data_IF_656508805996
#
_entry.id   IF_656508805996
#
_cell.length_a   1.000
_cell.length_b   1.000
_cell.length_c   1.000
_cell.angle_alpha   90.00
_cell.angle_beta   90.00
_cell.angle_gamma   90.00
#
_symmetry.space_group_name_H-M   'P 1'
#
loop_
_entity.id
_entity.type
_entity.pdbx_description
1 polymer ?
#
# COMPACT_ATOMS: atom_id res chain seq x y z
N UNK A 1 2.04 -32.56 12.25
CA UNK A 1 0.94 -31.85 11.38
C UNK A 1 1.46 -30.55 10.54
N UNK A 2 1.59 -30.73 9.66
CA UNK A 2 1.97 -29.31 8.92
C UNK A 2 1.04 -28.60 8.68
N UNK A 3 0.99 -27.08 9.36
CA UNK A 3 -0.24 -26.23 9.63
C UNK A 3 -0.31 -25.80 7.86
N UNK A 4 -1.88 -26.62 7.12
CA UNK A 4 -1.97 -26.40 5.86
C UNK A 4 -2.57 -25.06 5.42
N UNK A 5 -1.37 -23.85 5.47
CA UNK A 5 -1.76 -22.46 4.85
C UNK A 5 -2.65 -22.50 4.04
N UNK A 6 -3.83 -22.11 4.52
CA UNK A 6 -4.66 -21.69 3.55
C UNK A 6 -4.58 -20.39 2.91
N UNK A 7 -4.84 -20.25 1.49
CA UNK A 7 -4.57 -19.32 0.49
C UNK A 7 -4.94 -18.19 1.01
N UNK A 8 -4.81 -16.58 0.81
CA UNK A 8 -5.60 -15.59 0.99
C UNK A 8 -6.74 -15.74 -0.10
N UNK A 9 -8.03 -15.49 0.21
CA UNK A 9 -8.79 -15.12 -0.91
C UNK A 9 -8.69 -13.88 -1.94
N UNK A 10 -8.49 -14.46 -2.85
CA UNK A 10 -7.96 -13.96 -4.32
C UNK A 10 -8.59 -11.71 -3.64
N UNK A 11 -10.22 -11.61 -3.73
CA UNK A 11 -10.22 -9.94 -3.32
C UNK A 11 -9.42 -9.95 -2.13
N UNK A 12 -8.95 -10.58 -1.54
CA UNK A 12 -7.64 -9.70 -0.34
C UNK A 12 -6.20 -9.45 -1.16
N UNK A 13 -5.87 -10.50 -1.64
CA UNK A 13 -4.66 -10.32 -2.82
C UNK A 13 -4.81 -9.64 -3.78
N UNK A 14 -5.78 -8.87 -4.26
CA UNK A 14 -6.05 -8.18 -5.51
C UNK A 14 -6.17 -6.21 -4.77
N UNK A 15 -6.98 -6.25 -3.21
CA UNK A 15 -6.70 -5.47 -2.77
C UNK A 15 -5.65 -4.55 -2.36
N UNK A 16 -4.73 -5.58 -1.85
CA UNK A 16 -3.22 -5.71 -1.56
C UNK A 16 -2.25 -5.25 -2.37
N UNK A 17 -2.41 -6.00 -3.51
CA UNK A 17 -1.68 -5.11 -4.72
C UNK A 17 -2.09 -4.43 -5.91
N UNK A 18 -3.14 -3.90 -5.54
CA UNK A 18 -3.66 -2.04 -5.59
C UNK A 18 -3.07 -1.26 -5.20
N UNK A 19 -3.12 -1.49 -3.70
CA UNK A 19 -2.55 -0.17 -2.46
C UNK A 19 -1.08 -0.33 -2.84
N UNK A 20 -0.41 -1.34 -2.71
CA UNK A 20 1.11 -1.39 -3.45
C UNK A 20 1.48 -1.05 -4.76
N UNK A 21 0.27 -0.99 -6.23
CA UNK A 21 0.81 -0.48 -7.05
C UNK A 21 0.66 1.30 -6.92
N UNK A 22 -0.19 1.13 -6.18
CA UNK A 22 -1.16 3.18 -5.49
C UNK A 22 0.42 3.76 -5.14
N UNK A 23 0.72 2.85 -4.09
CA UNK A 23 2.28 3.36 -3.35
C UNK A 23 3.08 3.74 -4.32
N UNK A 24 3.68 2.67 -4.99
CA UNK A 24 4.59 2.28 -6.52
C UNK A 24 4.19 3.81 -7.19
N UNK A 25 2.83 3.66 -7.44
CA UNK A 25 3.09 5.05 -8.34
C UNK A 25 3.26 6.53 -7.83
N UNK A 26 2.95 6.74 -6.36
CA UNK A 26 3.42 8.08 -5.41
C UNK A 26 4.64 8.33 -5.91
N UNK A 27 5.73 7.33 -5.30
CA UNK A 27 6.97 6.84 -5.24
C UNK A 27 8.17 7.47 -6.71
N UNK A 28 7.36 6.98 -7.80
CA UNK A 28 7.17 7.45 -8.89
C UNK A 28 6.98 8.92 -9.53
N UNK A 29 6.10 9.74 -8.93
CA UNK A 29 5.97 10.97 -9.22
C UNK A 29 6.66 12.08 -8.45
N UNK A 30 7.15 11.37 -7.09
CA UNK A 30 7.77 12.29 -6.14
C UNK A 30 8.98 11.96 -6.77
N UNK A 31 9.66 10.75 -7.48
CA UNK A 31 10.58 10.57 -7.98
C UNK A 31 10.88 11.81 -9.34
N UNK A 32 9.69 11.63 -10.35
CA UNK A 32 9.53 12.62 -11.19
C UNK A 32 9.37 13.99 -11.08
N UNK A 33 9.01 14.57 -9.93
CA UNK A 33 8.97 15.95 -9.26
C UNK A 33 10.81 16.65 -9.47
N UNK A 34 11.10 15.71 -8.98
CA UNK A 34 12.78 15.93 -8.85
C UNK A 34 12.83 16.24 -7.21
N UNK A 35 14.49 15.98 -7.14
CA UNK A 35 15.16 15.75 -5.47
C UNK A 35 15.26 16.94 -4.79
N UNK A 36 15.24 18.22 -5.53
CA UNK A 36 15.23 19.52 -5.67
C UNK A 36 14.18 20.15 -6.18
N UNK A 37 12.94 20.61 -5.46
CA UNK A 37 11.74 20.95 -6.50
C UNK A 37 12.31 22.56 -6.81
N UNK A 38 11.92 22.52 -7.65
CA UNK A 38 12.37 24.07 -8.19
C UNK A 38 11.31 25.74 -7.99
N UNK A 39 9.94 25.16 -8.37
CA UNK A 39 8.78 25.89 -7.90
C UNK A 39 7.93 25.59 -6.54
N UNK A 40 7.20 26.37 -6.21
CA UNK A 40 6.35 26.28 -5.00
C UNK A 40 5.28 24.94 -5.36
N UNK A 41 4.87 25.11 -6.68
CA UNK A 41 4.31 24.31 -7.18
C UNK A 41 4.67 22.63 -6.94
N UNK A 42 5.62 22.29 -7.21
CA UNK A 42 6.55 20.77 -6.98
C UNK A 42 6.30 20.74 -5.79
N UNK A 43 7.13 21.71 -4.78
CA UNK A 43 6.81 21.48 -3.74
C UNK A 43 5.69 20.92 -3.13
N UNK A 44 4.34 21.83 -3.35
CA UNK A 44 3.05 21.29 -3.12
C UNK A 44 2.28 19.96 -3.71
N UNK A 45 2.82 19.36 -4.91
CA UNK A 45 2.95 18.43 -5.13
C UNK A 45 3.64 17.29 -5.00
N UNK A 46 5.08 17.34 -4.62
CA UNK A 46 5.12 16.15 -3.55
C UNK A 46 4.92 15.95 -1.95
N UNK A 47 4.62 17.39 -1.43
CA UNK A 47 3.74 16.81 -0.28
C UNK A 47 2.41 16.37 0.04
N UNK A 48 2.02 16.31 -1.58
CA UNK A 48 0.19 15.72 -1.50
C UNK A 48 0.72 14.16 -1.71
N UNK A 49 1.69 13.61 -2.55
CA UNK A 49 1.96 12.51 -2.92
C UNK A 49 2.24 11.84 -1.37
N UNK A 50 3.13 12.27 -0.65
CA UNK A 50 3.69 12.17 0.41
C UNK A 50 2.62 11.59 1.54
N UNK A 51 1.78 12.61 1.31
CA UNK A 51 0.39 12.62 2.47
C UNK A 51 -0.70 11.37 2.17
N UNK A 52 -0.68 11.42 0.53
CA UNK A 52 -1.42 10.41 -0.23
C UNK A 52 -0.57 8.93 0.34
N UNK A 53 0.64 8.73 -0.37
CA UNK A 53 1.62 7.56 0.12
C UNK A 53 1.16 6.89 1.81
N UNK A 54 1.48 7.65 2.93
CA UNK A 54 1.37 7.60 3.99
C UNK A 54 -0.21 7.12 4.26
N UNK A 55 -1.18 7.49 3.77
CA UNK A 55 -2.50 6.97 3.87
C UNK A 55 -2.67 5.88 3.23
N UNK A 56 -1.98 5.30 2.02
CA UNK A 56 -1.82 4.36 1.22
C UNK A 56 -1.51 3.17 2.38
N UNK A 57 -0.10 3.18 2.51
CA UNK A 57 0.49 2.76 3.70
C UNK A 57 -0.80 2.38 4.80
N UNK A 58 -0.92 2.90 5.81
CA UNK A 58 -1.93 2.75 6.38
C UNK A 58 -3.07 1.85 6.38
N UNK A 59 -3.90 2.09 4.91
CA UNK A 59 -4.68 0.88 4.48
C UNK A 59 -3.86 -0.67 3.97
N UNK A 60 -2.96 -0.42 3.67
CA UNK A 60 -2.19 -1.69 3.09
C UNK A 60 -1.55 -2.34 4.66
N UNK A 61 -1.53 -1.58 5.43
CA UNK A 61 -1.64 -2.59 6.80
C UNK A 61 -2.31 -3.16 7.55
N UNK A 62 -3.78 -2.16 7.26
CA UNK A 62 -4.60 -2.37 7.80
C UNK A 62 -5.21 -3.92 6.88
N UNK A 63 -5.44 -3.93 5.69
CA UNK A 63 -6.03 -4.53 5.15
C UNK A 63 -4.82 -6.05 4.99
N UNK A 64 -3.40 -5.74 4.86
CA UNK A 64 -2.81 -7.38 5.77
C UNK A 64 -3.26 -7.49 6.77
N UNK A 65 -3.61 -6.76 7.60
CA UNK A 65 -3.97 -7.09 9.09
C UNK A 65 -5.56 -7.87 9.11
N UNK A 66 -6.35 -7.40 8.10
CA UNK A 66 -7.62 -8.30 8.27
C UNK A 66 -7.23 -9.33 7.50
N UNK A 67 -6.29 -9.51 6.28
CA UNK A 67 -6.45 -10.54 5.65
C UNK A 67 -5.71 -12.21 6.65
N UNK A 68 -4.84 -11.51 7.19
CA UNK A 68 -3.80 -12.16 8.53
C UNK A 68 -4.85 -13.02 9.18
N UNK A 69 -5.69 -12.28 9.63
CA UNK A 69 -6.65 -12.71 10.63
C UNK A 69 -7.71 -13.68 10.29
N UNK A 70 -8.39 -13.21 9.12
CA UNK A 70 -9.20 -14.19 8.83
C UNK A 70 -8.79 -15.81 8.09
N UNK A 71 -6.87 -15.49 7.49
CA UNK A 71 -6.58 -16.61 7.18
C UNK A 71 -6.48 -17.42 8.82
N UNK A 72 -6.17 -16.91 9.78
CA UNK A 72 -6.04 -17.72 10.95
C UNK A 72 -7.54 -18.52 11.51
N UNK A 73 -8.57 -17.51 11.45
CA UNK A 73 -9.74 -17.94 11.89
C UNK A 73 -10.44 -19.20 10.35
N UNK A 74 -9.74 -19.22 9.55
CA UNK A 74 -10.06 -20.47 8.27
C UNK A 74 -8.99 -21.67 9.28
N UNK A 75 -8.15 -21.39 10.16
CA UNK A 75 -7.53 -22.37 10.15
C UNK A 75 -7.65 -22.66 11.86
N UNK A 76 -8.04 -22.30 12.13
CA UNK A 76 -9.00 -22.40 13.94
C UNK A 76 -9.89 -23.26 13.90
#
# INVERSE_FOLDING_TARGET
MEARKIPLPARFKVKISALEADIAFCDALITFAGQIPETVYQRAEIQVYKSLETELERRLKIAQKEAHERSQKLTA
#
